data_IF_681320533039
#
_entry.id   IF_681320533039
#
_cell.length_a   1.000
_cell.length_b   1.000
_cell.length_c   1.000
_cell.angle_alpha   90.00
_cell.angle_beta   90.00
_cell.angle_gamma   90.00
#
_symmetry.space_group_name_H-M   'P 1'
#
loop_
_entity.id
_entity.type
_entity.pdbx_description
1 polymer ?
#
# COMPACT_ATOMS: atom_id res chain seq x y z
N UNK A 1 -26.10 7.68 37.71
CA UNK A 1 -26.04 6.68 36.86
C UNK A 1 -27.16 7.10 35.70
N UNK A 2 -26.74 7.80 34.84
CA UNK A 2 -27.06 7.85 33.14
C UNK A 2 -26.14 7.67 32.17
N UNK A 3 -26.51 5.94 31.67
CA UNK A 3 -25.13 5.81 30.89
C UNK A 3 -25.22 6.14 29.60
N UNK A 4 -24.46 7.31 28.73
CA UNK A 4 -24.73 7.34 27.18
C UNK A 4 -24.68 6.16 26.32
N UNK A 5 -25.35 5.77 25.76
CA UNK A 5 -25.52 5.04 24.62
C UNK A 5 -24.42 4.98 24.12
N UNK A 6 -23.44 4.30 24.24
CA UNK A 6 -22.12 4.38 22.76
C UNK A 6 -22.92 4.45 21.77
N UNK A 7 -22.82 5.76 21.35
CA UNK A 7 -23.76 5.65 19.70
C UNK A 7 -22.45 5.08 18.95
N UNK A 8 -22.69 4.41 17.52
CA UNK A 8 -22.38 3.47 16.69
C UNK A 8 -21.12 4.48 15.81
N UNK A 9 -19.87 4.06 16.08
CA UNK A 9 -18.56 4.74 15.52
C UNK A 9 -19.38 5.10 14.34
N UNK A 10 -19.26 6.29 13.10
CA UNK A 10 -19.03 6.95 12.15
C UNK A 10 -18.72 5.73 11.48
N UNK A 11 -19.22 5.24 10.15
CA UNK A 11 -18.32 4.93 9.24
C UNK A 11 -18.82 6.30 8.09
N UNK A 12 -17.19 6.57 7.19
CA UNK A 12 -17.59 7.55 6.28
C UNK A 12 -17.35 6.80 5.19
N UNK A 13 -17.67 7.24 3.91
CA UNK A 13 -17.44 6.39 2.63
C UNK A 13 -16.77 8.05 2.14
N UNK A 14 -15.53 7.84 1.24
CA UNK A 14 -15.03 8.97 0.31
C UNK A 14 -15.57 8.55 -1.15
N UNK A 15 -16.63 8.88 -2.07
CA UNK A 15 -16.67 8.70 -3.08
C UNK A 15 -15.67 9.63 -3.68
N UNK A 16 -15.27 9.36 -4.72
CA UNK A 16 -14.55 10.00 -6.07
C UNK A 16 -15.17 10.73 -6.55
N UNK A 17 -15.37 12.21 -6.10
CA UNK A 17 -15.74 13.17 -7.16
C UNK A 17 -14.96 13.65 -8.35
N UNK A 18 -16.04 12.96 -9.27
CA UNK A 18 -15.55 13.42 -11.03
C UNK A 18 -16.04 15.32 -10.88
N UNK A 19 -14.94 16.24 -11.22
CA UNK A 19 -15.62 17.72 -11.47
C UNK A 19 -16.38 17.81 -12.30
N UNK A 20 -16.22 17.19 -14.12
CA UNK A 20 -16.75 16.96 -15.09
C UNK A 20 -18.42 16.32 -14.88
N UNK A 21 -18.84 15.36 -14.25
CA UNK A 21 -19.81 15.25 -13.87
C UNK A 21 -20.82 16.26 -13.60
N UNK A 22 -22.12 16.89 -14.25
CA UNK A 22 -22.82 17.60 -14.10
C UNK A 22 -23.85 17.56 -13.31
N UNK A 23 -24.42 16.06 -12.50
CA UNK A 23 -24.84 15.73 -11.62
C UNK A 23 -24.38 14.60 -10.62
N UNK A 24 -24.16 14.78 -9.38
CA UNK A 24 -24.02 13.77 -8.33
C UNK A 24 -24.90 12.49 -8.58
N UNK A 25 -26.27 12.67 -9.37
CA UNK A 25 -27.49 11.56 -9.44
C UNK A 25 -26.81 10.58 -10.79
N UNK A 26 -26.14 11.32 -11.46
CA UNK A 26 -25.13 10.44 -12.42
C UNK A 26 -24.30 9.86 -12.59
N UNK A 27 -24.08 9.56 -11.16
CA UNK A 27 -22.60 8.68 -10.60
C UNK A 27 -22.46 7.72 -10.43
N UNK A 28 -23.31 6.37 -11.77
CA UNK A 28 -23.57 5.19 -11.74
C UNK A 28 -22.07 4.94 -11.76
N UNK A 29 -22.11 3.99 -10.26
CA UNK A 29 -20.74 3.22 -10.13
C UNK A 29 -19.56 4.21 -9.52
N UNK A 30 -19.91 5.41 -8.97
CA UNK A 30 -18.96 5.31 -7.94
C UNK A 30 -19.03 4.45 -6.55
N UNK A 31 -18.66 3.42 -6.47
CA UNK A 31 -18.12 2.56 -5.30
C UNK A 31 -17.73 3.56 -4.05
N UNK A 32 -18.08 3.14 -3.24
CA UNK A 32 -18.32 3.35 -1.47
C UNK A 32 -17.46 2.41 -0.72
N UNK A 33 -15.84 2.76 -0.94
CA UNK A 33 -15.13 2.27 0.21
C UNK A 33 -14.52 3.48 1.43
N UNK A 34 -14.65 2.76 2.66
CA UNK A 34 -13.41 2.94 3.53
C UNK A 34 -14.25 2.97 5.36
N UNK A 35 -13.83 2.05 5.67
CA UNK A 35 -14.33 1.97 7.48
C UNK A 35 -13.00 2.87 8.10
N UNK A 36 -13.45 3.81 9.10
CA UNK A 36 -13.01 4.48 9.96
C UNK A 36 -11.86 4.03 10.36
N UNK A 37 -11.73 2.45 10.68
CA UNK A 37 -10.36 2.07 11.15
C UNK A 37 -8.88 1.92 10.28
N UNK A 38 -9.43 2.50 9.06
CA UNK A 38 -8.31 3.23 8.34
C UNK A 38 -7.83 4.59 8.36
N UNK A 39 -8.91 5.34 8.72
CA UNK A 39 -8.20 6.71 9.59
C UNK A 39 -7.04 6.74 10.96
N UNK A 40 -6.62 5.68 11.28
CA UNK A 40 -5.29 5.88 12.38
C UNK A 40 -3.75 6.54 11.96
N UNK A 41 -4.08 7.44 10.85
CA UNK A 41 -3.02 8.46 11.24
C UNK A 41 -3.88 9.98 11.03
N UNK A 42 -4.71 10.37 11.56
CA UNK A 42 -5.50 11.91 11.98
C UNK A 42 -4.51 12.81 12.61
N UNK A 43 -3.98 12.12 13.44
CA UNK A 43 -2.42 12.60 14.31
C UNK A 43 -1.35 12.77 13.97
N UNK A 44 -1.27 12.45 12.64
CA UNK A 44 0.60 12.06 12.41
C UNK A 44 1.07 13.74 12.63
N UNK A 45 2.35 14.21 12.77
CA UNK A 45 2.59 15.31 12.44
C UNK A 45 2.78 15.68 11.20
N UNK A 46 2.98 16.27 10.26
CA UNK A 46 2.13 17.66 10.56
C UNK A 46 0.88 17.14 10.23
N UNK A 47 -0.52 18.11 10.97
CA UNK A 47 -1.51 17.31 11.36
C UNK A 47 -2.36 17.30 10.03
N UNK A 48 -3.07 16.29 9.77
CA UNK A 48 -3.45 16.43 8.44
C UNK A 48 -4.61 17.66 8.42
N UNK A 49 -4.80 18.20 7.20
CA UNK A 49 -5.43 19.24 6.60
C UNK A 49 -6.77 19.19 7.19
N UNK A 50 -7.11 21.13 7.85
CA UNK A 50 -8.35 21.10 8.39
C UNK A 50 -9.50 20.58 7.70
N UNK A 51 -10.72 20.00 7.86
CA UNK A 51 -11.75 19.41 7.28
C UNK A 51 -12.53 20.53 6.95
N UNK A 52 -13.43 21.09 5.75
CA UNK A 52 -13.93 21.56 5.57
C UNK A 52 -15.71 21.60 6.45
N UNK A 53 -16.34 20.28 5.93
CA UNK A 53 -17.56 19.81 6.65
C UNK A 53 -17.88 18.35 6.50
N UNK A 54 -18.32 17.99 6.96
CA UNK A 54 -19.17 16.00 6.82
C UNK A 54 -20.70 16.35 6.66
N UNK A 55 -21.63 15.22 6.27
CA UNK A 55 -22.79 15.25 6.12
C UNK A 55 -23.25 13.83 5.40
N UNK A 56 -24.02 13.10 6.58
CA UNK A 56 -24.58 11.74 6.27
C UNK A 56 -24.76 11.12 4.76
N UNK A 57 -24.14 10.68 4.36
CA UNK A 57 -23.94 9.75 3.21
C UNK A 57 -25.54 9.32 2.81
N UNK A 58 -25.72 9.53 1.23
CA UNK A 58 -26.56 9.10 0.12
C UNK A 58 -26.43 7.35 0.32
N UNK A 59 -25.70 7.14 0.18
CA UNK A 59 -25.00 6.05 -0.17
C UNK A 59 -25.38 4.97 0.93
N UNK A 60 -25.69 5.48 2.15
CA UNK A 60 -26.06 3.57 3.03
C UNK A 60 -26.48 4.54 4.29
N UNK A 61 -26.93 4.09 5.60
CA UNK A 61 -26.58 4.17 6.66
C UNK A 61 -25.63 3.51 7.59
N UNK A 62 -25.08 4.97 8.29
CA UNK A 62 -23.74 4.74 8.64
C UNK A 62 -22.76 5.44 8.22
N UNK A 63 -22.55 5.43 6.78
CA UNK A 63 -21.84 6.51 6.17
C UNK A 63 -21.90 7.58 5.92
N UNK A 64 -20.71 8.49 6.07
CA UNK A 64 -20.48 9.82 5.40
C UNK A 64 -20.24 10.65 4.39
N UNK A 65 -20.51 11.52 3.68
CA UNK A 65 -19.40 12.31 2.75
C UNK A 65 -18.61 13.11 3.36
N UNK A 66 -17.50 13.27 3.02
CA UNK A 66 -16.60 14.11 3.06
C UNK A 66 -16.08 14.94 2.23
N UNK A 67 -16.36 16.53 2.92
CA UNK A 67 -15.47 17.18 1.59
C UNK A 67 -13.85 17.56 2.17
N UNK A 68 -13.42 17.02 1.04
CA UNK A 68 -11.88 17.60 1.78
C UNK A 68 -11.18 19.13 1.19
N UNK A 69 -10.22 19.49 1.73
CA UNK A 69 -9.89 20.53 0.83
C UNK A 69 -9.60 20.62 -0.37
N UNK A 70 -9.41 21.79 -1.12
CA UNK A 70 -9.26 21.78 -2.98
C UNK A 70 -7.90 21.67 -3.11
N UNK A 71 -6.84 21.66 -1.91
CA UNK A 71 -5.36 21.25 -2.21
C UNK A 71 -5.00 19.88 -1.42
N UNK A 72 -5.87 19.04 -1.09
CA UNK A 72 -5.73 17.93 -0.24
C UNK A 72 -5.81 16.73 -1.45
N UNK A 73 -4.82 15.71 -1.53
CA UNK A 73 -4.48 14.68 -2.17
C UNK A 73 -5.51 13.60 -2.16
N UNK A 74 -6.22 13.45 -3.26
CA UNK A 74 -7.31 12.30 -3.34
C UNK A 74 -6.67 11.17 -3.79
N UNK A 75 -7.68 10.42 -2.71
CA UNK A 75 -7.14 8.79 -2.74
C UNK A 75 -7.36 8.26 -4.44
N UNK A 76 -6.66 7.61 -5.00
CA UNK A 76 -6.91 7.16 -6.16
C UNK A 76 -7.88 6.35 -6.41
N UNK A 77 -9.05 6.27 -7.70
CA UNK A 77 -9.95 4.88 -8.10
C UNK A 77 -9.27 3.75 -7.55
N UNK A 78 -8.32 3.32 -7.68
CA UNK A 78 -7.70 2.08 -7.31
C UNK A 78 -7.58 1.73 -5.59
N UNK A 79 -7.57 2.48 -4.96
CA UNK A 79 -7.56 2.63 -3.35
C UNK A 79 -9.20 1.59 -2.81
N UNK A 80 -9.70 1.83 -3.51
CA UNK A 80 -11.42 0.89 -2.92
C UNK A 80 -10.67 -0.13 -2.57
N UNK A 81 -10.11 -1.47 -3.43
CA UNK A 81 -9.99 -2.47 -3.19
C UNK A 81 -8.59 -2.71 -2.40
N UNK A 82 -7.83 -1.73 -2.12
CA UNK A 82 -7.12 -2.00 -1.45
C UNK A 82 -7.69 -1.63 0.36
N UNK A 83 -8.62 -0.80 0.36
CA UNK A 83 -9.27 -0.17 1.57
C UNK A 83 -10.22 -1.81 2.13
N UNK A 84 -11.34 -2.37 0.74
CA UNK A 84 -11.31 -3.20 1.72
C UNK A 84 -10.62 -4.86 1.97
N UNK A 85 -9.27 -4.66 1.43
CA UNK A 85 -8.48 -5.89 1.80
C UNK A 85 -7.73 -5.27 2.97
N UNK A 86 -7.48 -3.93 3.57
CA UNK A 86 -7.51 -3.62 4.67
C UNK A 86 -8.32 -3.37 6.20
N UNK A 87 -9.43 -3.38 5.54
CA UNK A 87 -10.61 -2.92 6.94
C UNK A 87 -10.95 -3.32 8.14
N UNK A 88 -10.65 -4.94 8.11
CA UNK A 88 -10.02 -5.92 9.50
C UNK A 88 -8.76 -5.33 9.77
N UNK A 89 -8.36 -4.87 9.14
CA UNK A 89 -6.63 -4.43 9.79
C UNK A 89 -5.61 -5.11 9.01
N UNK A 90 -4.36 -5.13 9.12
CA UNK A 90 -3.48 -6.32 8.48
C UNK A 90 -3.29 -7.37 7.68
N UNK A 91 -3.74 -7.41 6.41
CA UNK A 91 -4.04 -8.62 6.19
C UNK A 91 -3.09 -9.71 6.62
N UNK A 92 -3.63 -11.09 6.96
CA UNK A 92 -3.35 -12.14 7.60
C UNK A 92 -2.70 -12.98 6.33
N UNK A 93 -3.27 -13.27 5.01
CA UNK A 93 -3.16 -13.94 3.62
C UNK A 93 -1.86 -13.40 2.98
N UNK A 94 -0.90 -13.74 2.78
CA UNK A 94 0.03 -13.36 1.13
C UNK A 94 -0.35 -13.30 0.39
N UNK A 95 0.16 -12.58 -0.56
CA UNK A 95 -0.50 -12.63 -2.15
C UNK A 95 -1.47 -11.57 -2.13
N UNK A 96 -2.29 -10.84 -1.36
CA UNK A 96 -3.47 -10.32 -1.73
C UNK A 96 -3.68 -8.74 -2.28
N UNK A 97 -2.13 -8.12 -2.32
CA UNK A 97 -1.68 -7.01 -3.36
C UNK A 97 -1.60 -7.82 -4.91
N UNK A 98 -2.00 -8.58 -5.00
CA UNK A 98 -1.55 -8.79 -6.67
C UNK A 98 -2.85 -9.16 -7.31
N UNK A 99 -4.38 -8.41 -6.44
CA UNK A 99 -4.99 -8.95 -6.99
C UNK A 99 -5.50 -7.10 -7.70
N UNK A 100 -4.65 -5.95 -6.82
CA UNK A 100 -4.64 -4.83 -7.13
C UNK A 100 -4.07 -4.72 -8.30
N UNK A 101 -4.29 -3.80 -9.31
CA UNK A 101 -3.58 -2.93 -10.60
C UNK A 101 -2.58 -2.58 -9.45
N UNK A 102 -1.40 -1.76 -11.17
CA UNK A 102 -0.62 -1.03 -10.38
C UNK A 102 -0.37 0.47 -9.83
N UNK A 103 -1.37 0.90 -9.95
CA UNK A 103 -2.02 2.22 -8.80
C UNK A 103 -2.25 1.31 -7.99
N UNK A 104 -3.56 0.33 -7.35
CA UNK A 104 -3.65 -0.07 -6.33
C UNK A 104 -2.30 -0.19 -5.12
N UNK A 105 -1.56 -0.65 -6.23
CA UNK A 105 0.07 -1.40 -5.34
C UNK A 105 0.56 -0.33 -4.67
N UNK A 106 0.55 0.78 -5.63
CA UNK A 106 0.99 1.56 -5.24
C UNK A 106 0.69 2.35 -3.80
N UNK A 107 -1.14 2.37 -3.78
CA UNK A 107 -1.64 2.83 -2.31
C UNK A 107 -1.29 1.72 -1.65
N UNK A 108 -1.47 0.45 -1.38
CA UNK A 108 -0.80 -0.54 -0.73
C UNK A 108 0.21 -0.14 -0.43
N UNK A 109 1.41 -0.07 -1.18
CA UNK A 109 2.88 0.41 -0.27
C UNK A 109 2.95 1.65 0.49
N UNK A 110 1.86 2.63 0.22
CA UNK A 110 1.66 3.53 1.25
C UNK A 110 0.96 3.28 2.61
N UNK A 111 -0.17 2.48 2.34
CA UNK A 111 -0.94 1.67 3.72
C UNK A 111 0.22 1.14 4.31
N UNK A 112 1.07 -0.01 3.68
CA UNK A 112 2.04 -0.83 4.02
C UNK A 112 3.00 0.19 5.30
N UNK A 113 3.67 1.28 4.91
CA UNK A 113 4.30 2.13 5.32
C UNK A 113 3.66 2.74 6.38
N UNK A 114 2.28 3.41 6.23
CA UNK A 114 1.90 4.03 7.60
C UNK A 114 1.76 3.25 9.04
N UNK A 115 1.25 1.93 8.76
CA UNK A 115 0.94 0.66 9.05
C UNK A 115 2.14 -0.32 9.60
N UNK A 116 3.27 0.50 9.28
CA UNK A 116 4.49 -0.36 10.10
C UNK A 116 4.97 0.11 11.17
N UNK A 117 4.78 -1.18 12.06
CA UNK A 117 5.09 -0.45 13.30
C UNK A 117 6.62 -0.14 13.76
N UNK A 118 7.08 1.34 14.17
CA UNK A 118 7.98 2.08 14.19
C UNK A 118 8.72 1.20 15.34
N UNK A 119 10.39 0.96 15.16
CA UNK A 119 11.62 0.09 16.01
C UNK A 119 11.11 -1.22 16.19
N UNK A 120 10.69 -1.79 15.26
CA UNK A 120 10.83 -3.32 14.73
C UNK A 120 11.86 -3.77 15.06
N UNK A 121 12.12 -4.98 16.16
CA UNK A 121 13.66 -5.25 16.26
C UNK A 121 13.63 -6.37 15.19
N UNK A 122 14.66 -6.33 13.69
CA UNK A 122 14.57 -6.57 12.93
C UNK A 122 15.31 -8.18 13.83
N UNK A 123 15.16 -9.38 12.40
CA UNK A 123 15.13 -10.79 12.82
C UNK A 123 16.55 -10.83 13.09
N UNK A 124 17.01 -12.26 13.36
CA UNK A 124 18.30 -12.57 13.89
C UNK A 124 18.69 -12.62 12.49
N UNK A 125 20.61 -11.89 12.69
CA UNK A 125 21.37 -12.18 11.07
C UNK A 125 21.73 -13.32 10.65
N UNK A 126 21.92 -13.48 9.52
CA UNK A 126 21.88 -14.27 8.55
C UNK A 126 20.31 -15.54 8.14
N UNK A 127 19.50 -14.45 8.25
CA UNK A 127 18.22 -15.04 8.08
C UNK A 127 17.73 -15.47 6.11
N UNK A 128 17.37 -15.52 6.20
CA UNK A 128 16.98 -16.27 4.38
C UNK A 128 15.05 -16.07 4.30
N UNK A 129 15.12 -15.44 3.29
CA UNK A 129 13.80 -14.97 3.10
C UNK A 129 13.27 -15.36 1.94
N UNK A 130 12.07 -15.77 1.69
CA UNK A 130 11.31 -16.06 0.41
C UNK A 130 10.47 -15.36 -0.23
N UNK A 131 11.35 -14.73 -1.56
CA UNK A 131 10.36 -13.54 -2.47
C UNK A 131 9.80 -14.16 -3.10
N UNK A 132 8.30 -14.16 -3.32
CA UNK A 132 7.58 -14.54 -4.20
C UNK A 132 7.07 -14.04 -5.39
N UNK A 133 7.60 -14.43 -6.51
CA UNK A 133 7.54 -13.49 -7.79
C UNK A 133 6.74 -13.70 -8.74
N UNK A 134 5.37 -14.55 -8.64
CA UNK A 134 4.79 -15.10 -9.59
C UNK A 134 3.11 -14.12 -9.92
N UNK A 135 3.91 -12.96 -9.51
CA UNK A 135 2.92 -11.62 -9.26
C UNK A 135 3.62 -10.30 -9.78
N UNK A 136 4.92 -10.50 -9.83
CA UNK A 136 5.50 -9.19 -10.12
C UNK A 136 5.45 -9.21 -11.02
N UNK A 137 4.80 -8.45 -11.66
CA UNK A 137 3.98 -7.32 -13.21
C UNK A 137 4.24 -6.51 -13.53
N UNK A 138 4.73 -5.55 -12.28
CA UNK A 138 5.16 -4.05 -12.13
C UNK A 138 6.27 -4.04 -11.07
N UNK A 139 6.65 -2.55 -11.13
CA UNK A 139 7.72 -1.88 -10.29
C UNK A 139 7.31 -1.73 -8.76
N UNK A 140 5.39 -1.79 -8.57
CA UNK A 140 4.85 -1.58 -7.48
C UNK A 140 4.96 -3.05 -6.91
N UNK A 141 4.55 -4.09 -7.67
CA UNK A 141 4.63 -5.58 -7.10
C UNK A 141 5.84 -6.06 -6.86
N UNK A 142 6.97 -5.96 -7.24
CA UNK A 142 8.26 -6.01 -6.99
C UNK A 142 8.47 -5.74 -4.72
N UNK A 143 7.87 -3.95 -4.82
CA UNK A 143 7.98 -4.16 -3.46
C UNK A 143 6.96 -4.57 -2.78
N UNK A 144 6.00 -4.52 -3.17
CA UNK A 144 5.15 -5.12 -2.34
C UNK A 144 5.59 -6.84 -2.19
N UNK A 145 5.96 -7.41 -3.09
CA UNK A 145 6.36 -9.16 -3.17
C UNK A 145 8.01 -8.98 -1.84
N UNK A 146 8.29 -7.77 -1.83
CA UNK A 146 9.41 -7.77 -0.77
C UNK A 146 8.98 -7.48 0.64
N UNK A 147 8.34 -6.30 0.41
CA UNK A 147 7.84 -6.11 1.79
C UNK A 147 7.13 -7.29 2.66
N UNK A 148 6.33 -8.31 1.62
CA UNK A 148 5.55 -9.39 2.52
C UNK A 148 6.58 -10.62 2.59
N UNK A 149 7.77 -10.48 1.71
CA UNK A 149 9.01 -11.62 2.21
C UNK A 149 9.81 -11.62 3.47
N UNK A 150 9.80 -9.92 3.84
CA UNK A 150 10.55 -9.71 4.91
C UNK A 150 9.50 -9.53 6.19
N UNK A 151 8.49 -8.87 6.08
CA UNK A 151 7.73 -8.55 7.07
C UNK A 151 6.47 -9.17 7.48
N UNK A 152 5.67 -10.11 6.47
CA UNK A 152 4.79 -11.20 6.56
C UNK A 152 3.89 -10.66 5.13
N UNK A 153 2.63 -11.38 5.39
CA UNK A 153 1.38 -10.14 4.91
C UNK A 153 1.04 -8.74 5.25
N UNK A 154 0.73 -8.11 4.34
CA UNK A 154 0.75 -6.87 4.13
C UNK A 154 1.99 -6.03 4.59
N UNK A 155 3.30 -6.82 4.81
CA UNK A 155 4.17 -6.29 5.04
C UNK A 155 4.84 -4.96 4.38
N UNK A 156 5.86 -3.87 4.51
CA UNK A 156 6.31 -2.75 4.18
C UNK A 156 8.21 -3.05 4.33
N UNK A 157 8.79 -2.91 2.88
CA UNK A 157 10.06 -3.12 3.04
C UNK A 157 10.78 -2.22 1.80
N UNK A 158 10.53 -1.29 1.95
CA UNK A 158 10.38 0.35 0.48
C UNK A 158 8.89 0.04 -0.36
N UNK A 159 9.70 1.28 -0.92
CA UNK A 159 8.55 1.87 -2.27
C UNK A 159 9.14 2.07 -3.24
N UNK A 160 10.12 1.98 -2.99
CA UNK A 160 11.40 2.79 -4.18
C UNK A 160 12.83 2.02 -3.35
N UNK A 161 13.67 2.60 -4.70
CA UNK A 161 15.35 2.10 -4.24
C UNK A 161 15.78 3.18 -3.19
N UNK A 162 15.59 3.81 -2.85
CA UNK A 162 16.18 5.24 -1.93
C UNK A 162 15.23 4.67 -0.72
N UNK A 163 14.01 4.00 -0.54
CA UNK A 163 13.02 3.48 0.65
C UNK A 163 14.03 2.39 0.85
N UNK A 164 14.07 1.42 -0.22
CA UNK A 164 14.68 -0.19 -0.04
C UNK A 164 16.33 0.28 0.48
N UNK A 165 17.02 0.93 0.06
CA UNK A 165 18.80 1.09 0.61
C UNK A 165 18.13 1.59 2.44
N UNK A 166 17.37 2.50 2.56
CA UNK A 166 17.14 2.63 4.85
C UNK A 166 16.44 0.94 5.06
N UNK A 167 15.69 0.51 3.95
CA UNK A 167 15.05 -0.41 5.26
C UNK A 167 16.66 -2.34 4.95
N UNK A 168 17.53 -1.65 3.88
CA UNK A 168 18.68 -3.38 4.39
C UNK A 168 19.35 -2.49 5.12
N UNK A 169 19.59 -1.45 5.06
CA UNK A 169 20.78 -0.82 6.85
C UNK A 169 20.00 -1.59 8.10
N UNK A 170 18.63 -1.94 8.09
CA UNK A 170 18.17 -2.53 9.22
C UNK A 170 17.04 -1.55 9.85
N UNK A 171 16.29 -2.49 10.94
CA UNK A 171 15.42 -1.80 12.05
C UNK A 171 14.09 -1.72 11.20
N UNK A 172 14.12 -2.34 9.63
CA UNK A 172 12.58 -2.38 9.07
C UNK A 172 12.10 -4.09 8.76
N UNK A 173 12.71 -4.71 9.84
CA UNK A 173 12.17 -6.12 9.60
C UNK A 173 13.87 -7.46 9.82
N UNK A 174 14.29 -6.82 8.61
CA UNK A 174 15.79 -7.51 8.45
C UNK A 174 16.77 -7.25 8.88
N UNK A 175 17.64 -7.67 9.62
CA UNK A 175 18.88 -7.22 9.93
C UNK A 175 19.72 -7.69 9.04
N UNK A 176 20.61 -7.10 8.61
CA UNK A 176 21.93 -7.71 7.87
C UNK A 176 22.82 -8.75 8.37
N UNK A 177 23.63 -9.38 7.94
CA UNK A 177 23.68 -9.73 6.45
C UNK A 177 22.25 -10.89 6.57
N UNK A 178 21.33 -10.75 5.17
CA UNK A 178 20.69 -11.78 5.32
C UNK A 178 20.24 -12.17 3.30
N UNK A 179 19.65 -13.24 3.16
CA UNK A 179 19.67 -13.52 1.59
C UNK A 179 18.35 -13.68 1.41
N UNK A 180 18.17 -13.25 -0.15
CA UNK A 180 16.41 -13.71 -0.82
C UNK A 180 16.62 -14.40 -1.25
N UNK A 181 15.87 -15.56 -1.48
CA UNK A 181 15.42 -16.68 -2.36
C UNK A 181 14.40 -16.07 -3.40
N UNK A 182 14.31 -15.86 -4.61
CA UNK A 182 13.37 -15.35 -5.53
C UNK A 182 12.66 -16.47 -6.36
N UNK A 183 11.78 -16.45 -6.09
CA UNK A 183 11.34 -17.80 -6.43
C UNK A 183 10.18 -16.76 -8.10
N UNK A 184 10.24 -17.80 -8.97
CA UNK A 184 9.26 -17.86 -10.09
C UNK A 184 9.70 -15.77 -10.80
N UNK A 185 10.87 -16.33 -10.47
CA UNK A 185 11.10 -14.67 -11.30
C UNK A 185 11.21 -14.29 -12.70
N UNK A 186 11.41 -15.38 -13.16
CA UNK A 186 10.96 -14.84 -14.75
C UNK A 186 10.15 -14.27 -15.32
N UNK A 187 8.85 -14.05 -14.52
CA UNK A 187 7.84 -13.48 -14.56
C UNK A 187 7.96 -11.91 -14.24
N UNK A 188 8.86 -11.68 -13.26
CA UNK A 188 9.17 -10.15 -13.48
C UNK A 188 10.26 -9.44 -14.34
N UNK A 189 11.19 -10.55 -15.02
CA UNK A 189 12.62 -10.58 -16.08
C UNK A 189 11.22 -10.71 -17.14
N UNK A 190 9.66 -11.01 -17.41
CA UNK A 190 9.47 -10.30 -18.60
C UNK A 190 8.39 -9.39 -18.69
N UNK A 191 8.19 -8.86 -17.78
CA UNK A 191 7.04 -8.08 -17.37
C UNK A 191 7.96 -6.70 -17.28
N UNK A 192 8.87 -6.26 -16.30
CA UNK A 192 9.39 -5.44 -15.77
C UNK A 192 10.21 -4.69 -17.15
N UNK A 193 10.12 -3.47 -17.00
CA UNK A 193 10.90 -2.29 -18.06
C UNK A 193 10.00 -2.22 -19.01
N UNK A 194 8.93 -2.74 -19.39
CA UNK A 194 7.83 -2.44 -20.59
C UNK A 194 6.76 -1.05 -20.12
N UNK A 195 7.21 -0.32 -20.45
CA UNK A 195 6.50 0.75 -20.76
C UNK A 195 6.55 1.84 -21.69
N UNK A 196 5.42 2.30 -22.60
CA UNK A 196 5.81 3.32 -23.60
C UNK A 196 6.41 5.20 -23.17
N UNK A 197 7.40 5.08 -24.47
CA UNK A 197 7.89 6.20 -24.32
C UNK A 197 7.92 7.47 -23.94
N UNK A 198 6.45 7.79 -23.27
CA UNK A 198 6.33 9.19 -23.17
C UNK A 198 6.34 9.78 -21.65
N UNK A 199 6.79 8.34 -20.65
CA UNK A 199 7.46 9.39 -19.18
C UNK A 199 8.89 8.23 -19.38
N UNK A 200 9.08 8.67 -17.72
CA UNK A 200 10.71 7.87 -17.66
C UNK A 200 10.37 6.07 -16.99
N UNK A 201 11.39 5.54 -18.20
CA UNK A 201 11.24 4.20 -18.19
C UNK A 201 11.58 3.53 -16.70
N UNK A 202 10.32 2.65 -16.42
CA UNK A 202 10.25 1.40 -15.31
C UNK A 202 11.59 1.02 -14.73
N UNK A 203 11.85 0.72 -14.22
CA UNK A 203 12.70 -0.59 -14.14
C UNK A 203 12.84 -1.65 -14.50
N UNK A 204 13.35 -2.55 -14.57
CA UNK A 204 13.70 -3.97 -15.39
C UNK A 204 14.17 -4.74 -14.14
N UNK A 205 13.91 -5.78 -14.82
CA UNK A 205 13.94 -6.86 -13.53
C UNK A 205 16.00 -6.82 -12.99
N UNK A 206 16.86 -6.74 -14.03
CA UNK A 206 18.07 -6.98 -14.36
C UNK A 206 18.63 -5.75 -13.45
N UNK A 207 18.01 -4.78 -13.62
CA UNK A 207 18.00 -3.54 -12.80
C UNK A 207 17.69 -3.26 -11.39
N UNK A 208 16.90 -4.14 -10.78
CA UNK A 208 16.22 -3.89 -9.82
C UNK A 208 17.42 -5.28 -8.78
N UNK A 209 17.89 -6.60 -9.68
CA UNK A 209 18.24 -7.80 -9.33
C UNK A 209 19.73 -6.96 -8.93
N UNK A 210 20.61 -6.86 -10.07
CA UNK A 210 21.65 -5.72 -9.69
C UNK A 210 21.82 -4.72 -8.59
N UNK A 211 20.80 -4.24 -8.38
CA UNK A 211 20.66 -3.47 -7.05
C UNK A 211 20.57 -4.02 -5.98
N UNK A 212 19.87 -5.15 -5.69
CA UNK A 212 20.34 -5.88 -4.64
C UNK A 212 21.27 -6.49 -4.43
N UNK A 213 22.27 -7.26 -5.38
CA UNK A 213 23.53 -7.45 -5.41
C UNK A 213 24.33 -6.13 -4.65
N UNK A 214 24.41 -4.95 -5.34
CA UNK A 214 25.11 -4.44 -5.08
C UNK A 214 24.97 -3.24 -3.59
N UNK A 215 23.98 -3.59 -3.61
CA UNK A 215 23.59 -3.44 -1.41
C UNK A 215 24.11 -4.33 -0.94
N UNK A 216 24.52 -5.37 -1.62
CA UNK A 216 25.26 -6.90 -0.65
C UNK A 216 24.30 -7.59 -0.11
N UNK A 217 22.93 -7.63 -1.03
CA UNK A 217 22.01 -8.64 -0.45
C UNK A 217 22.43 -9.95 -1.08
N UNK A 218 22.57 -10.84 -0.92
CA UNK A 218 22.72 -12.22 -1.76
C UNK A 218 21.15 -12.55 -1.98
N UNK A 219 20.78 -12.62 -3.62
CA UNK A 219 19.79 -13.33 -4.56
C UNK A 219 20.06 -14.83 -4.92
N UNK A 220 19.59 -16.01 -4.64
CA UNK A 220 19.17 -17.00 -5.39
C UNK A 220 17.77 -16.98 -6.12
N UNK A 221 18.04 -17.35 -7.65
CA UNK A 221 16.86 -17.75 -8.33
C UNK A 221 16.37 -18.91 -8.04
N UNK A 222 15.03 -19.19 -8.00
CA UNK A 222 14.81 -20.51 -7.81
C UNK A 222 13.37 -21.18 -8.53
#
# INVERSE_FOLDING_TARGET
>A
MVGHPGLPRPSYALAAYDADARDVRDAEGAGICALCLDAEDLLADPPPPARGTWIPSACGPGLVDLTLEPWSERPPTAAEEVWDLWGDGRPTEPGLWARCGEEGRRHWLTTALDRHPHGMPGTEPGGTFHLAGRHITDVPGFFCALGEAVNGPGGYFGRGLDALTDCLRGRWGARPPFAFVWHDADTARTCLGLAPLTGRRPWTFEELYGFLLDEGVEVRLA
#
